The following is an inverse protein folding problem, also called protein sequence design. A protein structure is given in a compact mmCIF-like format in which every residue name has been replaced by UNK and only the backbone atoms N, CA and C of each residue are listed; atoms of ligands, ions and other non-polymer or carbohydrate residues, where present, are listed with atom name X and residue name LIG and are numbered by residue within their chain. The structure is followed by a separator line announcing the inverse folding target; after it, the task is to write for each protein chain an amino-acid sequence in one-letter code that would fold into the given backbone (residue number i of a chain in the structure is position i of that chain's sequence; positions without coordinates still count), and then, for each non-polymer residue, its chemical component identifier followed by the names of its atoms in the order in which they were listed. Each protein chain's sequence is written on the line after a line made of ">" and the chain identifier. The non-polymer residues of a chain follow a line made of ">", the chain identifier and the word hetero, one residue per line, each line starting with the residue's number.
data_IF_108855063611
#
_entry.id   IF_108855063611
#
_cell.length_a   1.000
_cell.length_b   1.000
_cell.length_c   1.000
_cell.angle_alpha   90.00
_cell.angle_beta   90.00
_cell.angle_gamma   90.00
#
_symmetry.space_group_name_H-M   'P 1'
#
loop_
_entity.id
_entity.type
_entity.pdbx_description
1 polymer ?
#
# COMPACT_ATOMS: atom_id res chain seq x y z
N UNK A 1 -5.78 -0.61 -8.46
CA UNK A 1 -5.72 -0.60 -7.43
C UNK A 1 -6.38 -1.58 -6.18
N UNK A 2 -7.47 -1.89 -7.10
CA UNK A 2 -8.03 -2.44 -5.48
C UNK A 2 -7.43 -4.04 -5.99
N UNK A 3 -7.05 -4.75 -7.00
CA UNK A 3 -6.42 -6.08 -6.74
C UNK A 3 -4.59 -6.12 -6.00
N UNK A 4 -4.03 -4.43 -5.88
CA UNK A 4 -3.01 -4.80 -5.94
C UNK A 4 -3.50 -3.81 -4.26
N UNK A 5 -3.97 -3.66 -3.90
CA UNK A 5 -4.41 -3.44 -2.22
C UNK A 5 -4.18 -5.50 -2.10
N UNK A 6 -5.32 -5.92 -2.61
CA UNK A 6 -5.54 -7.58 -1.71
C UNK A 6 -4.38 -8.14 -1.74
N UNK A 7 -3.19 -7.83 -2.91
CA UNK A 7 -2.05 -8.19 -3.21
C UNK A 7 -1.27 -7.74 -2.22
N UNK A 8 -1.26 -6.85 -1.77
CA UNK A 8 -0.12 -6.18 -0.38
C UNK A 8 -1.27 -7.05 1.04
N UNK A 9 -2.32 -6.80 1.34
CA UNK A 9 -2.81 -7.05 2.12
C UNK A 9 -2.61 -9.04 2.63
N UNK A 10 -2.85 -9.51 1.62
CA UNK A 10 -2.33 -10.98 1.38
C UNK A 10 -0.79 -10.88 1.72
N UNK A 11 -0.06 -10.61 1.67
CA UNK A 11 1.43 -10.00 2.10
C UNK A 11 2.00 -9.73 3.20
N UNK A 12 0.62 -9.04 4.26
CA UNK A 12 0.69 -8.59 5.06
C UNK A 12 1.26 -7.29 5.63
N UNK A 13 0.65 -6.84 4.08
CA UNK A 13 1.20 -5.27 4.14
C UNK A 13 0.04 -4.37 4.21
N UNK A 14 -0.16 -3.43 5.34
CA UNK A 14 -1.71 -2.74 5.57
C UNK A 14 -1.19 -1.80 4.76
N UNK A 15 -2.31 -1.28 3.99
CA UNK A 15 -2.50 0.05 3.35
C UNK A 15 -4.28 0.18 2.49
N UNK A 16 -4.10 1.57 2.65
CA UNK A 16 -5.75 2.30 2.50
C UNK A 16 -5.90 2.41 0.75
N UNK A 17 -7.00 1.98 0.40
CA UNK A 17 -8.05 2.12 -0.60
C UNK A 17 -8.41 3.26 -0.60
N UNK A 18 -8.15 4.61 -1.29
CA UNK A 18 -8.97 5.80 -1.31
C UNK A 18 -9.16 5.89 -3.22
N UNK A 19 -9.84 7.03 -2.92
CA UNK A 19 -11.30 7.47 -4.36
C UNK A 19 -11.58 9.30 -4.31
N UNK A 20 -10.54 9.77 -4.80
CA UNK A 20 -10.92 10.85 -5.26
C UNK A 20 -12.68 10.94 -5.59
N UNK A 21 -12.86 12.30 -5.63
CA UNK A 21 -13.95 13.15 -6.36
C UNK A 21 -14.41 12.43 -7.80
N UNK A 22 -13.66 11.84 -8.33
CA UNK A 22 -13.44 11.57 -9.85
C UNK A 22 -13.88 10.12 -9.55
N UNK A 23 -13.68 9.53 -8.77
CA UNK A 23 -13.64 8.32 -8.15
C UNK A 23 -12.95 7.27 -8.55
N UNK A 24 -11.35 8.10 -8.94
CA UNK A 24 -10.30 7.52 -9.56
C UNK A 24 -9.49 6.44 -8.37
N UNK A 25 -9.19 5.52 -8.26
CA UNK A 25 -8.64 4.57 -6.98
C UNK A 25 -7.00 4.90 -7.03
N UNK A 26 -6.75 4.91 -5.61
CA UNK A 26 -4.95 5.22 -4.90
C UNK A 26 -4.89 4.05 -3.94
N UNK A 27 -3.92 3.50 -4.04
CA UNK A 27 -3.47 3.49 -2.70
C UNK A 27 -2.89 4.63 -2.01
N UNK A 28 -3.23 4.51 -0.45
CA UNK A 28 -2.12 5.21 0.49
C UNK A 28 -1.07 4.15 0.86
N UNK A 29 0.06 4.20 1.07
CA UNK A 29 0.78 3.59 1.78
C UNK A 29 1.66 5.37 3.09
N UNK A 30 1.35 4.82 4.06
CA UNK A 30 1.70 5.57 5.47
C UNK A 30 2.76 5.07 6.31
N UNK A 31 4.14 5.40 5.87
CA UNK A 31 5.02 4.62 6.93
C UNK A 31 5.40 5.83 8.03
N UNK A 32 5.46 5.49 8.90
CA UNK A 32 5.67 6.04 10.39
C UNK A 32 7.09 6.00 10.57
N UNK A 33 7.74 6.34 11.85
CA UNK A 33 8.92 6.42 12.32
C UNK A 33 9.54 5.10 12.84
N UNK A 34 8.58 4.15 13.09
CA UNK A 34 8.90 2.72 12.94
C UNK A 34 9.09 1.37 12.25
N UNK A 35 8.85 2.17 10.66
CA UNK A 35 9.48 1.39 9.90
C UNK A 35 10.74 1.19 9.15
N UNK A 36 11.06 0.35 8.95
CA UNK A 36 12.87 0.48 8.69
C UNK A 36 13.16 0.15 7.01
N UNK A 37 13.96 0.05 6.45
CA UNK A 37 14.12 0.13 5.20
C UNK A 37 13.84 -0.90 4.57
N UNK A 38 14.10 -2.63 5.17
CA UNK A 38 14.01 -3.59 4.63
C UNK A 38 12.26 -3.75 4.57
N UNK A 39 12.15 -3.15 5.34
CA UNK A 39 10.14 -3.09 5.14
C UNK A 39 9.58 -2.32 4.36
N UNK A 40 10.23 -1.29 4.20
CA UNK A 40 9.67 -0.48 2.95
C UNK A 40 10.27 -0.94 1.32
N UNK A 41 11.32 -1.80 1.52
CA UNK A 41 11.54 -2.22 -0.04
C UNK A 41 10.79 -3.52 0.00
N UNK A 42 9.90 -4.10 1.16
CA UNK A 42 9.27 -5.46 0.65
C UNK A 42 8.15 -4.60 -0.29
N UNK A 43 7.94 -3.53 -0.08
CA UNK A 43 6.41 -2.69 -0.25
C UNK A 43 6.44 -2.11 -1.72
N UNK A 44 8.33 -2.05 -2.11
CA UNK A 44 8.33 -1.67 -3.53
C UNK A 44 8.43 -3.12 -4.57
N UNK A 45 9.11 -4.07 -3.95
CA UNK A 45 9.33 -5.00 -4.54
C UNK A 45 7.50 -5.92 -5.14
N UNK A 46 6.42 -5.40 -4.58
CA UNK A 46 5.02 -5.84 -4.24
C UNK A 46 4.24 -4.73 -5.31
N UNK A 47 4.98 -3.66 -6.10
CA UNK A 47 4.24 -2.59 -6.72
C UNK A 47 5.15 -3.66 -8.31
#
# INVERSE_FOLDING_TARGET
>A
MAELHAKMEAAGIVTSLRFDRAGTKYIRLSPHFYNTDPELQRVLDLL
#
